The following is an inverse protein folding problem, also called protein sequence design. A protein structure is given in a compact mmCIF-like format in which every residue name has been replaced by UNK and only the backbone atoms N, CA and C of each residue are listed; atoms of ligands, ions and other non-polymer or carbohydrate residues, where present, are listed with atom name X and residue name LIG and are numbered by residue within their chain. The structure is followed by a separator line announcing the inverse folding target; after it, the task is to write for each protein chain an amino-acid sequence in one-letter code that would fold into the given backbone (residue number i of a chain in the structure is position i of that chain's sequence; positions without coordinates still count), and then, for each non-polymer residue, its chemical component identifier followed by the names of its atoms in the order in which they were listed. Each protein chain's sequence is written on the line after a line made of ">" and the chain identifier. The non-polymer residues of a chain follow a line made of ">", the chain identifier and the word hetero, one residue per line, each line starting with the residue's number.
data_IF_174972807991
#
_entry.id   IF_174972807991
#
_cell.length_a   1.000
_cell.length_b   1.000
_cell.length_c   1.000
_cell.angle_alpha   90.00
_cell.angle_beta   90.00
_cell.angle_gamma   90.00
#
_symmetry.space_group_name_H-M   'P 1'
#
loop_
_entity.id
_entity.type
_entity.pdbx_description
1 polymer ?
#
# COMPACT_ATOMS: atom_id res chain seq x y z
N UNK A 1 -13.38 -4.38 4.02
CA UNK A 1 -12.15 -3.91 3.21
C UNK A 1 -11.27 -4.56 3.38
N UNK A 2 -10.66 -5.56 1.98
CA UNK A 2 -9.30 -6.50 1.47
C UNK A 2 -8.70 -6.01 0.33
N UNK A 3 -7.32 -6.48 0.54
CA UNK A 3 -6.75 -6.31 -0.19
C UNK A 3 -6.64 -7.34 -1.16
N UNK A 4 -5.72 -7.32 -2.49
CA UNK A 4 -5.77 -8.43 -3.59
C UNK A 4 -4.93 -10.18 -3.35
N UNK A 5 -4.20 -9.73 -1.98
CA UNK A 5 -3.30 -10.94 -2.14
C UNK A 5 -4.04 -12.35 -1.77
N UNK A 6 -3.47 -12.98 -1.78
CA UNK A 6 -3.92 -14.49 -1.30
C UNK A 6 -3.44 -14.77 0.29
N UNK A 7 -4.11 -14.09 1.04
CA UNK A 7 -4.31 -14.30 2.43
C UNK A 7 -4.96 -13.75 2.62
N UNK A 8 -5.45 -14.91 4.22
CA UNK A 8 -6.19 -14.14 5.06
C UNK A 8 -6.33 -12.87 5.60
N UNK A 9 -5.35 -12.19 6.03
CA UNK A 9 -4.76 -11.46 6.97
C UNK A 9 -4.89 -10.23 6.07
N UNK A 10 -4.70 -10.10 4.72
CA UNK A 10 -5.26 -8.45 4.15
C UNK A 10 -6.30 -8.18 3.91
N UNK A 11 -6.67 -8.39 5.07
CA UNK A 11 -7.85 -7.44 5.45
C UNK A 11 -8.08 -6.43 6.42
N UNK A 12 -8.58 -5.23 6.14
CA UNK A 12 -7.63 -3.67 6.43
C UNK A 12 -9.06 -3.33 7.74
N UNK A 13 -10.46 -4.17 6.90
CA UNK A 13 -12.07 -3.30 7.72
C UNK A 13 -12.73 -4.49 7.98
N UNK A 14 -13.25 -4.93 8.70
CA UNK A 14 -14.74 -5.71 8.50
C UNK A 14 -15.58 -5.37 8.64
N UNK A 15 -16.77 -5.62 8.14
CA UNK A 15 -18.61 -5.06 8.38
C UNK A 15 -18.27 -3.91 8.18
N UNK A 16 -17.96 -2.83 7.06
CA UNK A 16 -17.40 -1.19 7.03
C UNK A 16 -19.00 -1.66 5.24
N UNK A 17 -19.85 -0.58 6.26
CA UNK A 17 -20.85 -0.24 5.31
C UNK A 17 -20.50 1.13 4.69
N UNK A 18 -20.31 0.97 2.93
CA UNK A 18 -20.36 1.99 2.15
C UNK A 18 -21.73 2.45 1.37
N UNK A 19 -22.01 3.78 1.45
CA UNK A 19 -22.97 3.99 0.42
C UNK A 19 -22.33 4.70 -0.87
N UNK A 20 -23.08 4.29 -1.88
CA UNK A 20 -22.55 4.45 -3.68
C UNK A 20 -21.40 4.28 -3.86
N UNK A 21 -21.00 2.95 -3.49
CA UNK A 21 -19.77 2.77 -3.55
C UNK A 21 -19.74 2.27 -5.07
N UNK A 22 -18.84 2.72 -5.85
CA UNK A 22 -18.87 2.54 -6.99
C UNK A 22 -16.93 1.90 -7.82
N UNK A 23 -16.82 1.05 -9.09
CA UNK A 23 -15.58 0.44 -9.50
C UNK A 23 -15.25 1.86 -9.74
N UNK A 24 -13.64 2.06 -9.35
CA UNK A 24 -12.86 3.20 -9.37
C UNK A 24 -12.78 4.46 -8.72
N UNK A 25 -13.32 4.20 -7.68
CA UNK A 25 -13.56 4.93 -6.66
C UNK A 25 -12.37 4.57 -5.71
N UNK A 26 -11.66 5.63 -4.76
CA UNK A 26 -11.07 5.47 -3.60
C UNK A 26 -10.71 5.68 -2.34
N UNK A 27 -10.60 4.71 -1.57
CA UNK A 27 -10.73 4.90 -0.17
C UNK A 27 -9.70 5.57 0.50
N UNK A 28 -9.69 6.06 1.27
CA UNK A 28 -9.14 6.81 2.42
C UNK A 28 -9.03 6.86 3.47
N UNK A 29 -7.46 6.00 3.80
CA UNK A 29 -7.53 5.37 5.33
C UNK A 29 -6.82 6.75 6.07
N UNK A 30 -6.76 7.03 7.34
CA UNK A 30 -6.61 8.47 7.92
C UNK A 30 -6.13 7.86 8.99
N UNK A 31 -5.06 8.06 9.71
CA UNK A 31 -4.23 8.01 11.24
C UNK A 31 -3.63 7.04 11.32
N UNK A 32 -2.81 6.08 10.07
CA UNK A 32 -2.64 5.03 9.86
C UNK A 32 -1.06 4.47 10.28
N UNK A 33 -0.35 5.73 10.70
CA UNK A 33 1.03 5.67 11.61
C UNK A 33 1.79 5.38 10.43
N UNK A 34 3.44 5.43 11.11
CA UNK A 34 4.69 5.21 10.29
C UNK A 34 4.79 3.83 10.23
N UNK A 35 4.51 2.91 10.95
CA UNK A 35 4.20 1.00 10.63
C UNK A 35 3.38 0.25 10.31
N UNK A 36 2.74 1.57 9.42
CA UNK A 36 1.90 0.72 7.92
C UNK A 36 2.58 0.65 7.06
N UNK A 37 3.78 1.16 6.62
CA UNK A 37 5.01 1.39 6.00
C UNK A 37 5.89 0.08 5.66
N UNK A 38 5.99 -0.22 7.10
CA UNK A 38 7.11 -1.20 7.30
C UNK A 38 6.89 -2.51 7.80
N UNK A 39 5.99 -2.02 8.46
CA UNK A 39 5.18 -3.41 9.09
C UNK A 39 4.10 -4.39 8.44
N UNK A 40 3.06 -3.51 7.20
CA UNK A 40 2.23 -4.16 6.00
C UNK A 40 2.91 -5.39 5.35
N UNK A 41 1.72 -6.42 4.78
CA UNK A 41 2.54 -7.03 3.93
C UNK A 41 2.60 -6.63 2.58
N UNK A 42 3.82 -6.49 2.00
CA UNK A 42 4.45 -6.09 0.91
C UNK A 42 5.32 -6.42 -0.06
N UNK A 43 5.83 -7.68 0.87
CA UNK A 43 6.78 -8.14 -0.09
C UNK A 43 6.09 -10.29 -0.59
N UNK A 44 4.94 -9.64 -0.58
CA UNK A 44 4.30 -11.46 -0.95
C UNK A 44 3.35 -10.78 -2.18
N UNK A 45 3.43 -12.27 -2.57
CA UNK A 45 3.25 -12.03 -4.49
C UNK A 45 3.86 -11.70 -5.42
N UNK A 46 5.45 -10.89 -5.09
CA UNK A 46 6.01 -9.95 -5.66
C UNK A 46 5.42 -8.79 -5.96
N UNK A 47 4.03 -7.98 -5.60
CA UNK A 47 3.63 -7.05 -5.75
C UNK A 47 4.54 -5.80 -5.75
N UNK A 48 4.53 -4.84 -6.45
CA UNK A 48 5.26 -3.72 -6.31
C UNK A 48 5.11 -2.90 -4.85
N UNK A 49 6.02 -2.29 -4.15
CA UNK A 49 6.41 -1.35 -3.10
C UNK A 49 4.92 -0.27 -3.82
N UNK A 50 4.51 0.39 -2.56
CA UNK A 50 3.43 1.79 -2.77
C UNK A 50 4.35 2.99 -2.89
N UNK A 51 3.55 3.43 -3.60
CA UNK A 51 4.38 5.45 -3.46
C UNK A 51 4.23 5.65 -1.69
N UNK A 52 5.39 6.19 -1.79
CA UNK A 52 5.21 7.31 -0.44
C UNK A 52 5.22 8.44 -0.76
N UNK A 53 3.89 9.50 -0.68
CA UNK A 53 4.01 11.24 -1.19
C UNK A 53 4.03 11.52 0.25
N UNK A 54 4.78 12.77 0.12
CA UNK A 54 4.96 13.96 1.39
C UNK A 54 4.12 15.20 0.67
N UNK A 55 3.29 15.36 1.51
CA UNK A 55 1.82 16.71 0.78
C UNK A 55 2.33 17.71 2.20
N UNK A 56 2.47 18.99 1.79
CA UNK A 56 2.83 20.40 2.59
C UNK A 56 1.43 21.05 1.88
N UNK A 57 0.86 22.06 3.07
CA UNK A 57 -0.25 22.81 2.09
C UNK A 57 1.13 24.28 1.91
N UNK A 58 2.09 23.91 1.84
CA UNK A 58 3.13 25.29 1.00
C UNK A 58 3.70 25.03 0.05
N UNK A 59 3.94 23.50 0.06
CA UNK A 59 5.00 23.23 -1.09
C UNK A 59 4.08 22.23 -2.15
N UNK A 60 2.82 21.20 -1.57
CA UNK A 60 2.28 20.50 -2.53
C UNK A 60 2.58 19.10 -2.45
N UNK A 61 2.53 18.17 -3.38
CA UNK A 61 2.93 16.96 -3.18
C UNK A 61 4.19 16.40 -3.83
N UNK A 62 4.89 15.77 -3.32
CA UNK A 62 6.53 15.29 -3.31
C UNK A 62 6.86 13.76 -3.31
N UNK A 63 6.93 13.17 -4.49
CA UNK A 63 7.23 12.26 -4.22
C UNK A 63 8.51 11.47 -4.05
N UNK A 64 8.69 10.76 -2.51
CA UNK A 64 9.30 10.51 -2.11
C UNK A 64 10.01 9.52 -2.30
N UNK A 65 8.98 8.36 -2.60
CA UNK A 65 9.43 6.39 -2.98
C UNK A 65 8.93 6.43 -4.11
N UNK A 66 8.63 5.80 -5.52
CA UNK A 66 7.95 5.18 -6.06
C UNK A 66 7.43 4.64 -5.97
N UNK A 67 7.18 3.51 -6.88
CA UNK A 67 6.63 1.72 -6.98
C UNK A 67 7.69 1.43 -7.14
N UNK A 68 8.68 0.40 -5.99
CA UNK A 68 9.76 -0.48 -6.33
C UNK A 68 9.02 -1.65 -6.84
N UNK A 69 10.14 -2.58 -7.55
CA UNK A 69 9.02 -4.03 -7.77
C UNK A 69 10.17 -4.50 -6.72
N UNK A 70 9.44 -5.60 -5.98
CA UNK A 70 10.00 -6.58 -4.95
C UNK A 70 10.59 -7.92 -5.93
N UNK A 71 10.78 -8.50 -6.94
CA UNK A 71 11.25 -9.25 -7.54
C UNK A 71 12.17 -9.21 -7.37
N UNK A 72 13.27 -7.64 -7.08
CA UNK A 72 14.77 -7.53 -6.95
C UNK A 72 14.74 -8.20 -6.36
N UNK A 73 14.62 -8.40 -5.31
CA UNK A 73 15.25 -8.96 -3.91
C UNK A 73 15.04 -10.96 -3.91
N UNK A 74 14.58 -11.00 -4.60
CA UNK A 74 14.74 -12.57 -4.90
C UNK A 74 15.09 -12.59 -5.97
N UNK A 75 16.20 -12.04 -7.13
CA UNK A 75 16.73 -12.26 -8.19
C UNK A 75 18.27 -12.29 -8.16
N UNK A 76 18.73 -11.58 -6.73
CA UNK A 76 19.66 -11.35 -6.33
C UNK A 76 21.24 -12.46 -6.41
N UNK A 77 21.76 -12.73 -6.98
CA UNK A 77 23.00 -13.69 -7.26
C UNK A 77 24.14 -13.43 -6.00
N UNK A 78 24.30 -14.36 -5.09
CA UNK A 78 25.37 -14.23 -4.58
C UNK A 78 26.45 -15.29 -4.79
N UNK A 79 27.85 -14.45 -4.96
CA UNK A 79 28.34 -15.84 -5.39
C UNK A 79 29.73 -15.82 -4.47
#
# INVERSE_FOLDING_TARGET
>A
VCGSLCTVGDVIVKNLELTDLKIGDMLVFHNIGAYSVTEGIYLFLSRNLPNIIEYSSKNGARLLRGQNPTYVINSQIHN
#
